data_IF_623733496085
#
_entry.id   IF_623733496085
#
_cell.length_a   1.000
_cell.length_b   1.000
_cell.length_c   1.000
_cell.angle_alpha   90.00
_cell.angle_beta   90.00
_cell.angle_gamma   90.00
#
_symmetry.space_group_name_H-M   'P 1'
#
loop_
_entity.id
_entity.type
_entity.pdbx_description
1 polymer ?
#
# COMPACT_ATOMS: atom_id res chain seq x y z
N UNK A 1 -33.75 -47.79 -25.34
CA UNK A 1 -32.52 -47.56 -25.85
C UNK A 1 -31.82 -46.28 -26.66
N UNK A 2 -33.21 -45.60 -26.90
CA UNK A 2 -32.93 -44.05 -27.34
C UNK A 2 -32.72 -43.30 -26.03
N UNK A 3 -33.61 -43.15 -24.77
CA UNK A 3 -33.70 -42.89 -23.09
C UNK A 3 -32.19 -43.00 -22.50
N UNK A 4 -31.44 -43.63 -22.83
CA UNK A 4 -30.41 -44.15 -22.59
C UNK A 4 -29.02 -43.34 -23.01
N UNK A 5 -29.54 -43.12 -24.07
CA UNK A 5 -28.49 -42.13 -25.35
C UNK A 5 -28.60 -40.78 -25.28
N UNK A 6 -30.04 -40.33 -25.10
CA UNK A 6 -30.45 -38.80 -24.59
C UNK A 6 -29.65 -38.64 -23.18
N UNK A 7 -29.85 -39.50 -22.33
CA UNK A 7 -29.25 -39.57 -21.16
C UNK A 7 -27.74 -39.03 -21.12
N UNK A 8 -27.06 -39.81 -21.86
CA UNK A 8 -25.38 -39.75 -22.69
C UNK A 8 -24.83 -38.89 -23.21
N UNK A 9 -25.76 -38.33 -24.01
CA UNK A 9 -25.54 -36.50 -25.23
C UNK A 9 -25.80 -35.74 -23.67
N UNK A 10 -26.68 -35.79 -22.86
CA UNK A 10 -26.88 -34.71 -21.87
C UNK A 10 -25.79 -34.48 -20.90
N UNK A 11 -25.25 -35.58 -20.73
CA UNK A 11 -23.95 -35.60 -19.48
C UNK A 11 -22.96 -35.38 -20.20
N UNK A 12 -22.66 -35.81 -22.00
CA UNK A 12 -21.56 -35.37 -22.69
C UNK A 12 -21.59 -34.31 -22.72
N UNK A 13 -22.73 -32.87 -23.15
CA UNK A 13 -22.59 -31.36 -23.21
C UNK A 13 -22.85 -30.90 -22.35
N UNK A 14 -22.98 -31.07 -20.86
CA UNK A 14 -22.67 -30.65 -19.53
C UNK A 14 -21.49 -31.01 -19.00
N UNK A 15 -20.50 -32.01 -19.31
CA UNK A 15 -19.07 -31.95 -19.18
C UNK A 15 -17.91 -30.96 -20.46
N UNK A 16 -18.87 -31.06 -21.82
CA UNK A 16 -17.83 -30.19 -22.53
C UNK A 16 -18.20 -28.53 -22.03
N UNK A 17 -19.56 -28.40 -21.52
CA UNK A 17 -19.92 -27.04 -20.90
C UNK A 17 -19.05 -26.77 -19.80
N UNK A 18 -18.99 -27.75 -18.50
CA UNK A 18 -18.02 -27.20 -17.56
C UNK A 18 -16.72 -26.85 -18.00
N UNK A 19 -15.61 -27.87 -19.08
CA UNK A 19 -14.55 -27.58 -19.27
C UNK A 19 -14.47 -25.98 -20.07
N UNK A 20 -15.36 -25.94 -20.33
CA UNK A 20 -15.15 -24.63 -21.11
C UNK A 20 -15.73 -23.60 -20.37
N UNK A 21 -16.16 -23.39 -19.42
CA UNK A 21 -16.51 -22.36 -18.42
C UNK A 21 -15.30 -22.22 -17.39
N UNK A 22 -14.34 -23.60 -17.24
CA UNK A 22 -13.08 -23.69 -16.59
C UNK A 22 -12.30 -23.16 -17.02
N UNK A 23 -11.94 -23.09 -18.31
CA UNK A 23 -10.92 -22.26 -19.64
C UNK A 23 -11.12 -21.13 -19.26
N UNK A 24 -12.70 -20.48 -19.48
CA UNK A 24 -12.76 -19.06 -19.60
C UNK A 24 -12.76 -18.56 -17.90
N UNK A 25 -12.79 -19.21 -16.80
CA UNK A 25 -12.64 -18.83 -15.46
C UNK A 25 -10.63 -18.99 -15.67
N UNK A 26 -9.84 -19.73 -16.10
CA UNK A 26 -8.45 -19.58 -15.65
C UNK A 26 -7.79 -18.60 -16.81
N UNK A 27 -8.60 -18.50 -17.59
CA UNK A 27 -8.25 -17.39 -19.13
C UNK A 27 -8.91 -15.81 -18.12
N UNK A 28 -9.56 -15.82 -17.60
CA UNK A 28 -10.12 -14.24 -17.27
C UNK A 28 -9.22 -14.65 -15.72
N UNK A 29 -8.48 -15.27 -15.00
CA UNK A 29 -7.85 -15.21 -13.97
C UNK A 29 -6.54 -14.86 -14.38
N UNK A 30 -5.96 -15.21 -14.73
CA UNK A 30 -4.69 -14.95 -15.94
C UNK A 30 -4.75 -13.74 -16.60
N UNK A 31 -5.60 -13.25 -17.23
CA UNK A 31 -5.90 -11.85 -18.00
C UNK A 31 -5.94 -10.60 -16.76
N UNK A 32 -6.68 -10.90 -15.58
CA UNK A 32 -7.25 -10.17 -14.87
C UNK A 32 -5.83 -10.31 -13.79
N UNK A 33 -4.53 -11.37 -13.65
CA UNK A 33 -3.79 -11.50 -12.82
C UNK A 33 -2.43 -10.40 -13.59
N UNK A 34 -2.47 -10.88 -14.77
CA UNK A 34 -1.54 -10.28 -15.92
C UNK A 34 -1.90 -8.30 -15.94
N UNK A 35 -3.24 -7.98 -15.75
CA UNK A 35 -3.70 -6.55 -16.15
C UNK A 35 -3.63 -5.83 -14.51
N UNK A 36 -3.35 -6.59 -13.80
CA UNK A 36 -3.41 -5.84 -11.88
C UNK A 36 -1.57 -5.84 -11.98
N UNK A 37 -0.99 -6.56 -12.65
CA UNK A 37 0.58 -6.17 -13.03
C UNK A 37 0.74 -4.98 -13.97
N UNK A 38 0.04 -4.20 -14.51
CA UNK A 38 0.40 -3.15 -15.63
C UNK A 38 -0.36 -1.80 -15.37
N UNK A 39 0.61 -0.64 -15.24
CA UNK A 39 -0.03 0.73 -14.58
C UNK A 39 -0.09 1.01 -15.65
N UNK A 40 -1.10 2.14 -16.07
CA UNK A 40 -0.58 3.48 -16.85
C UNK A 40 -0.65 4.76 -15.98
N UNK A 41 0.80 4.72 -17.27
CA UNK A 41 1.01 6.44 -17.20
C UNK A 41 0.95 6.66 -17.91
N UNK A 42 0.16 8.50 -17.55
CA UNK A 42 0.02 9.61 -18.25
C UNK A 42 1.13 10.67 -18.29
N UNK A 43 1.80 10.09 -19.15
CA UNK A 43 2.71 11.41 -19.72
C UNK A 43 2.57 12.46 -20.64
N UNK A 44 2.51 13.55 -20.09
CA UNK A 44 2.79 14.90 -21.28
C UNK A 44 3.38 15.38 -21.92
N UNK A 45 3.78 15.46 -22.88
CA UNK A 45 4.91 15.25 -24.29
C UNK A 45 4.47 16.73 -24.85
N UNK A 46 4.52 17.48 -24.67
CA UNK A 46 4.02 18.95 -25.55
C UNK A 46 2.33 19.24 -24.96
N UNK A 47 1.63 19.29 -26.30
CA UNK A 47 0.32 18.70 -26.49
C UNK A 47 -0.12 17.81 -26.13
N UNK A 48 0.52 16.92 -26.43
CA UNK A 48 -0.21 15.43 -26.07
C UNK A 48 -0.12 14.78 -25.28
N UNK A 49 -1.22 14.31 -24.92
CA UNK A 49 -1.41 12.80 -23.60
C UNK A 49 -1.02 11.56 -23.92
N UNK A 50 0.23 10.82 -24.00
CA UNK A 50 0.56 9.40 -23.89
C UNK A 50 -0.10 8.68 -22.99
N UNK A 51 -0.51 7.60 -23.02
CA UNK A 51 -1.26 6.86 -22.28
C UNK A 51 -0.08 5.42 -22.61
N UNK A 52 0.92 5.12 -21.54
CA UNK A 52 1.78 4.28 -21.69
C UNK A 52 1.12 2.99 -20.19
N UNK A 53 1.17 1.41 -20.62
CA UNK A 53 0.86 0.66 -20.48
C UNK A 53 2.75 -0.01 -20.10
N UNK A 54 2.99 0.00 -18.60
CA UNK A 54 4.30 -0.58 -18.39
C UNK A 54 3.66 -1.81 -17.62
N UNK A 55 4.90 -2.32 -17.03
CA UNK A 55 4.53 -3.61 -16.40
C UNK A 55 4.98 -2.99 -14.99
N UNK A 56 4.46 -3.63 -13.97
CA UNK A 56 4.85 -3.56 -12.65
C UNK A 56 6.36 -3.40 -12.44
N UNK A 57 7.26 -4.62 -12.59
CA UNK A 57 8.45 -3.97 -12.03
C UNK A 57 9.13 -3.21 -12.90
N UNK A 58 9.02 -3.23 -14.10
CA UNK A 58 9.78 -2.03 -14.85
C UNK A 58 9.01 -0.54 -14.33
N UNK A 59 8.02 -0.33 -13.78
CA UNK A 59 7.36 1.04 -13.39
C UNK A 59 8.48 1.26 -11.62
N UNK A 60 8.38 -0.35 -11.52
CA UNK A 60 8.80 -0.14 -9.63
C UNK A 60 10.53 0.38 -9.67
N UNK A 61 11.13 -0.25 -10.75
CA UNK A 61 12.48 0.13 -11.19
C UNK A 61 12.72 1.25 -11.12
N UNK A 62 11.88 2.14 -12.04
CA UNK A 62 11.89 3.76 -12.70
C UNK A 62 11.83 4.17 -11.47
N UNK A 63 10.86 4.03 -10.81
CA UNK A 63 10.95 4.55 -9.22
C UNK A 63 12.06 4.48 -8.61
N UNK A 64 12.36 3.51 -8.25
CA UNK A 64 13.43 3.53 -7.32
C UNK A 64 14.60 4.38 -8.51
N UNK A 65 14.88 4.18 -9.30
CA UNK A 65 15.93 4.95 -9.93
C UNK A 65 15.93 6.70 -9.55
N UNK A 66 14.14 6.92 -9.67
CA UNK A 66 13.77 8.33 -9.23
C UNK A 66 14.20 8.76 -8.18
N UNK A 67 13.76 7.94 -7.22
CA UNK A 67 13.97 8.18 -5.39
C UNK A 67 15.54 8.48 -5.19
N UNK A 68 16.56 7.25 -5.87
CA UNK A 68 17.78 7.38 -5.23
C UNK A 68 18.66 8.50 -6.62
N UNK A 69 17.79 8.76 -7.44
CA UNK A 69 18.87 10.40 -7.86
C UNK A 69 18.36 11.61 -7.35
N UNK A 70 17.05 11.30 -6.38
CA UNK A 70 16.96 12.61 -5.25
C UNK A 70 18.02 12.43 -4.02
N UNK A 71 18.04 11.60 -3.92
CA UNK A 71 19.13 11.15 -2.53
C UNK A 71 20.18 12.57 -2.36
N UNK A 72 21.00 12.89 -3.04
CA UNK A 72 21.64 14.02 -2.92
C UNK A 72 21.17 15.07 -2.44
N UNK A 73 20.45 15.34 -1.84
CA UNK A 73 19.60 16.77 -1.40
C UNK A 73 19.32 16.50 0.09
N UNK A 74 20.43 17.43 0.78
CA UNK A 74 20.34 17.35 2.07
C UNK A 74 19.77 17.71 3.22
N UNK A 75 18.33 17.02 2.77
CA UNK A 75 17.03 17.58 4.00
C UNK A 75 16.05 15.68 3.88
N UNK A 76 16.58 15.11 4.69
CA UNK A 76 15.98 14.03 4.84
C UNK A 76 14.29 13.63 4.76
N UNK A 77 13.99 14.86 5.65
CA UNK A 77 12.69 14.95 5.33
C UNK A 77 12.18 15.02 3.83
N UNK A 78 12.41 15.91 3.46
CA UNK A 78 12.16 16.18 2.01
C UNK A 78 12.58 15.45 0.77
N UNK A 79 13.69 14.34 1.44
CA UNK A 79 13.77 13.20 0.19
C UNK A 79 12.82 11.94 0.70
N UNK A 80 12.31 11.75 2.47
CA UNK A 80 11.42 11.04 2.86
C UNK A 80 9.32 11.24 1.46
N UNK A 81 9.21 12.66 1.55
CA UNK A 81 8.17 13.15 1.04
C UNK A 81 8.10 12.82 -0.03
N UNK A 82 9.24 13.13 -0.91
CA UNK A 82 9.76 12.64 -2.13
C UNK A 82 9.02 11.54 -2.26
N UNK A 83 9.73 10.74 -1.59
CA UNK A 83 9.85 8.98 -2.03
C UNK A 83 8.70 8.63 -2.05
N UNK A 84 7.46 9.09 -0.96
CA UNK A 84 6.81 8.51 -0.38
C UNK A 84 5.30 9.50 -1.49
N UNK A 85 5.73 10.15 -2.18
CA UNK A 85 4.67 10.82 -3.56
C UNK A 85 5.07 9.93 -4.19
N UNK A 86 6.49 9.68 -4.95
CA UNK A 86 6.65 9.01 -5.91
C UNK A 86 6.07 7.42 -5.78
N UNK A 87 5.73 6.85 -4.73
CA UNK A 87 5.51 5.00 -4.26
C UNK A 87 3.56 5.39 -4.28
N UNK A 88 3.32 6.36 -4.34
CA UNK A 88 1.61 6.86 -4.60
C UNK A 88 1.57 6.47 -6.02
N UNK A 89 2.35 6.66 -6.81
CA UNK A 89 1.69 6.70 -8.40
C UNK A 89 1.84 5.12 -8.77
N UNK A 90 1.88 4.28 -8.08
CA UNK A 90 2.22 2.88 -8.60
C UNK A 90 2.53 1.63 -7.47
N UNK A 91 2.92 2.20 -6.61
CA UNK A 91 4.02 1.22 -5.69
C UNK A 91 2.70 0.35 -5.21
N UNK A 92 3.10 -0.80 -4.85
CA UNK A 92 2.33 -1.93 -3.76
C UNK A 92 2.28 -1.02 -2.20
N UNK A 93 4.10 -0.86 -1.93
CA UNK A 93 5.01 -0.47 -0.70
C UNK A 93 5.72 0.45 -0.54
N UNK A 94 6.11 1.17 0.28
CA UNK A 94 7.50 1.42 0.67
C UNK A 94 8.28 1.36 1.92
N UNK A 95 9.04 0.69 2.06
CA UNK A 95 9.78 0.81 2.95
C UNK A 95 10.95 1.84 3.57
N UNK A 96 11.13 2.62 4.22
CA UNK A 96 12.11 3.57 4.64
C UNK A 96 12.68 2.74 5.84
N UNK A 97 14.03 3.16 5.72
CA UNK A 97 14.91 2.44 6.85
C UNK A 97 16.11 3.13 6.96
N UNK A 98 16.28 3.49 8.15
CA UNK A 98 17.42 4.24 9.40
C UNK A 98 18.08 3.53 10.02
N UNK A 99 19.66 3.05 10.13
CA UNK A 99 20.44 1.77 10.73
C UNK A 99 19.43 0.59 10.63
N UNK A 100 19.07 -0.21 11.92
CA UNK A 100 18.43 -1.27 12.45
C UNK A 100 16.97 -1.50 12.13
N UNK A 101 16.07 -0.57 11.68
CA UNK A 101 14.99 0.32 11.71
C UNK A 101 14.24 0.51 10.24
N UNK A 102 12.67 0.28 10.59
CA UNK A 102 12.23 0.83 9.01
C UNK A 102 10.64 0.99 9.30
N UNK A 103 10.24 1.95 9.08
CA UNK A 103 8.89 2.15 8.79
C UNK A 103 8.54 1.97 7.48
N UNK A 104 7.21 1.30 7.78
CA UNK A 104 6.83 0.66 6.31
C UNK A 104 5.25 1.43 5.54
N UNK A 105 5.23 1.83 4.69
CA UNK A 105 3.66 2.21 4.41
C UNK A 105 3.35 1.20 3.01
N UNK A 106 2.02 0.67 3.26
CA UNK A 106 1.12 0.13 1.90
C UNK A 106 0.74 1.56 1.35
N UNK A 107 0.98 1.29 -0.31
CA UNK A 107 0.86 2.31 -1.16
C UNK A 107 -0.21 1.98 -1.95
N UNK A 108 -1.04 0.76 -1.94
CA UNK A 108 -1.49 -0.06 -2.61
C UNK A 108 -3.21 1.23 -2.52
N UNK A 109 -3.37 1.10 -4.20
CA UNK A 109 -4.97 1.47 -4.10
C UNK A 109 -4.58 3.64 -4.08
N UNK A 110 -3.59 4.22 -4.19
CA UNK A 110 -2.88 5.67 -3.61
C UNK A 110 -3.27 6.32 -2.30
N UNK A 111 -3.22 5.49 -1.47
CA UNK A 111 -2.83 6.09 0.09
C UNK A 111 -1.68 5.48 0.59
N UNK A 112 -1.13 6.03 1.66
CA UNK A 112 -0.04 5.54 2.26
C UNK A 112 -0.74 5.34 3.88
N UNK A 113 -0.92 4.01 3.60
CA UNK A 113 -1.12 3.16 5.31
C UNK A 113 0.08 2.54 5.85
N UNK A 114 0.35 3.35 7.30
CA UNK A 114 1.43 2.81 7.78
C UNK A 114 1.02 1.53 8.76
N UNK A 115 1.73 0.71 9.09
CA UNK A 115 1.70 -0.47 8.83
C UNK A 115 2.74 -1.30 10.25
N UNK A 116 2.06 -1.51 11.31
CA UNK A 116 3.45 -1.56 12.61
C UNK A 116 2.45 -2.85 13.12
N UNK A 117 3.55 -4.18 12.48
CA UNK A 117 3.11 -5.47 13.15
C UNK A 117 4.00 -5.44 14.56
N UNK A 118 3.28 -6.28 15.57
CA UNK A 118 3.50 -6.93 17.04
C UNK A 118 3.24 -8.04 17.08
N UNK A 119 4.11 -8.73 16.94
CA UNK A 119 4.25 -10.23 16.96
C UNK A 119 5.20 -10.99 17.90
N UNK A 120 5.16 -11.61 18.61
CA UNK A 120 5.64 -12.63 19.82
C UNK A 120 7.23 -12.66 18.78
N UNK A 121 7.91 -12.20 19.59
CA UNK A 121 9.45 -12.33 19.02
C UNK A 121 9.89 -11.46 18.30
N UNK A 122 9.31 -10.39 17.46
CA UNK A 122 9.68 -9.41 16.61
C UNK A 122 10.52 -8.00 17.42
N UNK A 123 9.80 -7.85 18.76
CA UNK A 123 10.67 -7.01 20.03
C UNK A 123 9.81 -5.85 19.36
N UNK A 124 8.75 -5.74 18.76
CA UNK A 124 8.40 -4.49 18.60
C UNK A 124 7.08 -4.02 19.78
N UNK A 125 6.63 -5.22 20.15
CA UNK A 125 5.84 -4.74 21.23
C UNK A 125 5.96 -4.06 22.69
N UNK A 126 7.26 -3.40 22.44
CA UNK A 126 7.84 -2.09 23.51
C UNK A 126 7.87 -0.79 23.53
N UNK A 127 6.96 -0.85 21.91
CA UNK A 127 6.83 0.62 21.11
C UNK A 127 5.29 0.77 21.04
N UNK A 128 4.50 -0.14 21.60
CA UNK A 128 2.86 -0.11 21.10
C UNK A 128 2.09 1.10 21.30
N UNK A 129 2.35 1.88 22.52
CA UNK A 129 1.65 2.88 23.37
C UNK A 129 2.77 4.05 22.94
N UNK A 130 3.62 4.02 22.41
CA UNK A 130 4.62 5.35 21.70
C UNK A 130 4.10 5.59 20.54
N UNK A 131 3.99 4.20 19.47
CA UNK A 131 3.40 4.65 18.47
C UNK A 131 1.94 5.19 18.30
N UNK A 132 0.86 4.98 19.05
CA UNK A 132 -0.52 5.25 19.40
C UNK A 132 -0.71 6.72 19.70
N UNK A 133 0.51 6.69 21.17
CA UNK A 133 0.72 8.19 21.28
C UNK A 133 1.38 9.51 19.98
N UNK A 134 2.00 8.79 19.04
CA UNK A 134 2.80 9.70 18.28
C UNK A 134 1.64 9.74 17.30
N UNK A 135 0.65 8.67 16.91
CA UNK A 135 -0.26 9.26 16.05
C UNK A 135 -1.35 9.67 16.98
N UNK A 136 -1.41 10.35 17.72
CA UNK A 136 -2.79 10.70 18.71
C UNK A 136 -1.63 12.55 18.67
N UNK A 137 -0.65 12.99 18.79
CA UNK A 137 0.14 13.78 19.02
C UNK A 137 -0.52 14.15 17.36
N UNK A 138 -0.35 13.92 16.38
CA UNK A 138 -0.27 14.18 15.04
C UNK A 138 -2.20 14.34 14.17
N UNK A 139 -2.85 14.43 15.57
CA UNK A 139 -4.18 14.12 15.90
C UNK A 139 -4.96 13.24 14.89
N UNK A 140 -4.62 12.33 15.01
CA UNK A 140 -5.26 10.71 14.39
C UNK A 140 -6.08 9.97 15.57
N UNK A 141 -7.45 10.06 15.51
CA UNK A 141 -8.50 9.57 15.92
C UNK A 141 -8.55 8.25 15.81
N UNK A 142 -8.91 7.40 16.84
CA UNK A 142 -9.55 6.08 16.69
C UNK A 142 -10.34 6.21 15.75
N UNK A 143 -10.30 4.99 14.33
CA UNK A 143 -11.26 4.70 13.62
C UNK A 143 -12.27 4.24 14.77
N UNK A 144 -12.24 3.62 15.19
CA UNK A 144 -13.50 2.98 16.18
C UNK A 144 -14.38 4.21 17.38
N UNK A 145 -13.28 5.36 17.25
CA UNK A 145 -13.98 6.50 17.64
C UNK A 145 -14.79 7.50 16.68
N UNK A 146 -14.77 7.13 15.17
CA UNK A 146 -15.07 8.24 14.40
C UNK A 146 -16.68 7.74 14.48
N UNK A 147 -17.24 8.69 15.28
CA UNK A 147 -18.69 8.35 15.01
C UNK A 147 -19.24 8.89 13.38
N UNK A 148 -20.16 7.99 12.65
CA UNK A 148 -20.39 8.37 11.51
C UNK A 148 -21.46 9.33 11.48
N UNK A 149 -20.89 11.06 10.90
CA UNK A 149 -21.49 12.17 11.00
C UNK A 149 -21.42 11.67 9.50
N UNK A 150 -22.82 11.63 8.79
CA UNK A 150 -23.38 11.48 7.83
C UNK A 150 -23.92 13.35 7.36
N UNK A 151 -22.79 13.85 8.09
CA UNK A 151 -22.68 15.83 8.28
C UNK A 151 -21.27 16.06 8.20
N UNK A 152 -20.46 15.91 6.88
CA UNK A 152 -19.27 16.44 6.42
C UNK A 152 -19.73 17.05 5.53
N UNK A 153 -20.57 18.50 5.78
CA UNK A 153 -20.72 19.60 5.03
C UNK A 153 -19.71 20.54 5.73
N UNK A 154 -18.69 21.45 4.66
CA UNK A 154 -18.01 22.07 5.43
C UNK A 154 -16.48 21.83 5.18
N UNK A 155 -15.87 21.64 3.96
CA UNK A 155 -14.48 21.69 4.41
C UNK A 155 -13.86 21.28 5.24
N UNK A 156 -14.14 20.26 6.00
CA UNK A 156 -13.33 19.36 7.29
C UNK A 156 -12.48 18.25 6.18
N UNK A 157 -11.06 18.79 6.97
CA UNK A 157 -10.22 17.43 6.17
C UNK A 157 -10.05 16.14 7.01
N UNK A 158 -10.38 15.19 5.59
CA UNK A 158 -10.19 13.54 5.79
C UNK A 158 -9.79 13.61 7.47
N UNK A 159 -10.82 12.94 8.33
CA UNK A 159 -10.28 12.64 9.66
C UNK A 159 -9.22 11.62 9.28
N UNK A 160 -7.89 12.04 10.36
CA UNK A 160 -6.48 11.23 10.14
C UNK A 160 -6.96 10.24 11.22
N UNK A 161 -7.45 9.04 10.65
CA UNK A 161 -7.61 7.78 11.67
C UNK A 161 -6.84 7.02 11.66
N UNK A 162 -6.56 5.82 12.73
CA UNK A 162 -5.46 4.60 12.84
C UNK A 162 -6.37 3.37 13.49
N UNK A 163 -6.73 2.91 13.30
CA UNK A 163 -6.77 1.31 13.54
C UNK A 163 -5.87 -0.16 14.45
N UNK A 164 -6.30 -0.50 15.04
CA UNK A 164 -5.97 -1.63 15.83
C UNK A 164 -6.69 -3.00 15.80
N UNK A 165 -5.90 -3.62 15.13
CA UNK A 165 -6.32 -5.00 14.61
C UNK A 165 -5.75 -6.26 15.18
N UNK A 166 -6.45 -6.97 16.12
CA UNK A 166 -6.14 -8.46 16.66
C UNK A 166 -6.62 -9.64 15.35
N UNK A 167 -5.25 -10.33 15.02
CA UNK A 167 -5.13 -11.51 13.83
C UNK A 167 -4.59 -12.38 14.73
N UNK A 168 -5.62 -13.34 15.74
CA UNK A 168 -4.46 -14.44 16.36
C UNK A 168 -3.69 -13.95 17.28
N UNK A 169 -2.54 -13.98 17.24
CA UNK A 169 -1.15 -13.78 17.87
C UNK A 169 -0.26 -12.50 17.56
N UNK A 170 -0.96 -12.01 16.73
CA UNK A 170 -0.19 -10.61 15.62
C UNK A 170 -1.46 -9.70 15.83
N UNK A 171 -0.87 -8.40 16.78
CA UNK A 171 -1.70 -6.86 16.55
C UNK A 171 -1.07 -6.21 15.52
N UNK A 172 -1.56 -5.23 15.23
CA UNK A 172 -1.18 -4.46 14.13
C UNK A 172 -1.94 -3.09 13.93
N UNK A 173 -0.66 -2.30 14.52
CA UNK A 173 -1.66 -0.56 14.37
C UNK A 173 -1.17 -0.12 13.10
N UNK A 174 -2.58 0.29 12.58
CA UNK A 174 -2.68 0.53 10.88
C UNK A 174 -3.18 2.45 11.29
N UNK A 175 -1.62 3.66 10.69
CA UNK A 175 -2.16 4.65 10.53
C UNK A 175 -2.39 5.15 8.92
N UNK A 176 -3.51 5.97 8.85
CA UNK A 176 -4.04 5.80 7.67
C UNK A 176 -3.90 7.43 7.24
N UNK A 177 -2.77 7.75 6.70
CA UNK A 177 -2.26 8.54 6.36
C UNK A 177 -2.93 9.15 4.53
N UNK A 178 -3.57 8.55 4.16
CA UNK A 178 -3.98 8.71 2.52
C UNK A 178 -3.18 9.16 2.13
N UNK A 179 -3.25 10.33 1.38
CA UNK A 179 -2.42 11.10 -0.21
C UNK A 179 -1.61 11.89 0.95
N UNK A 180 -1.22 11.91 2.53
CA UNK A 180 -0.56 13.07 3.23
C UNK A 180 0.79 12.30 2.98
N UNK A 181 1.56 12.95 2.45
CA UNK A 181 3.15 12.44 1.99
C UNK A 181 3.68 13.40 2.96
N UNK A 182 3.53 14.64 3.23
CA UNK A 182 4.30 15.88 3.86
C UNK A 182 4.19 14.90 5.75
N UNK A 183 2.65 14.61 5.97
CA UNK A 183 2.65 14.26 7.44
C UNK A 183 3.23 12.96 7.62
N UNK A 184 3.01 11.88 6.70
CA UNK A 184 3.85 10.42 6.62
C UNK A 184 5.17 10.71 7.17
N UNK A 185 5.88 11.68 6.21
CA UNK A 185 7.15 11.99 6.17
C UNK A 185 7.55 12.90 7.49
N UNK A 186 6.71 13.67 8.13
CA UNK A 186 7.22 13.90 9.56
C UNK A 186 7.13 12.56 10.79
N UNK A 187 5.90 11.95 10.46
CA UNK A 187 5.28 11.05 11.48
C UNK A 187 6.92 9.74 11.29
N UNK A 188 7.12 9.64 10.13
CA UNK A 188 8.48 8.40 9.94
C UNK A 188 9.43 9.08 10.58
N UNK A 189 9.99 10.35 10.66
CA UNK A 189 10.91 11.11 10.85
C UNK A 189 11.14 11.17 12.93
N UNK A 190 9.65 11.73 13.25
CA UNK A 190 9.33 11.19 14.41
C UNK A 190 9.59 9.45 15.08
N UNK A 191 9.23 8.80 14.26
CA UNK A 191 9.79 7.29 14.31
C UNK A 191 10.59 6.67 14.71
N UNK A 192 12.22 7.19 13.58
CA UNK A 192 13.26 6.91 13.82
C UNK A 192 13.72 7.82 15.35
N UNK A 193 13.47 8.96 15.48
CA UNK A 193 13.97 9.52 16.31
C UNK A 193 13.67 9.76 17.94
N UNK A 194 12.49 9.96 17.92
CA UNK A 194 11.61 9.48 19.49
C UNK A 194 11.52 8.09 19.87
N UNK A 195 10.98 7.31 19.15
CA UNK A 195 9.98 5.81 18.94
C UNK A 195 11.67 4.74 18.99
N UNK A 196 12.23 4.62 17.81
CA UNK A 196 13.24 3.95 18.20
C UNK A 196 14.58 4.78 18.29
N UNK A 197 14.55 5.86 18.80
CA UNK A 197 15.84 6.35 19.00
C UNK A 197 17.10 6.58 18.14
N UNK A 198 16.99 6.32 16.59
CA UNK A 198 18.14 6.49 16.01
C UNK A 198 18.30 7.55 15.78
N UNK A 199 19.37 7.51 16.12
CA UNK A 199 19.94 8.94 15.54
C UNK A 199 20.69 9.13 14.34
N UNK A 200 21.43 8.21 14.22
CA UNK A 200 22.63 8.05 13.33
C UNK A 200 22.04 6.22 12.39
N UNK A 201 22.95 6.74 11.09
CA UNK A 201 22.63 5.65 9.78
C UNK A 201 22.04 6.30 8.72
N UNK A 202 22.39 5.83 7.65
CA UNK A 202 22.25 6.07 6.21
C UNK A 202 20.96 5.75 6.38
N UNK A 203 20.22 7.63 5.87
CA UNK A 203 18.40 6.11 5.10
C UNK A 203 18.77 5.85 3.49
N UNK A 204 18.10 4.63 4.16
CA UNK A 204 17.41 3.93 2.57
C UNK A 204 16.07 3.59 2.47
N UNK A 205 15.85 4.05 1.38
CA UNK A 205 14.21 3.67 0.69
C UNK A 205 14.20 2.70 -0.49
N UNK A 206 13.50 1.73 -0.10
CA UNK A 206 12.96 1.13 -1.43
C UNK A 206 11.63 0.72 -1.35
N UNK A 207 11.52 0.85 -2.82
CA UNK A 207 9.76 0.82 -3.42
C UNK A 207 9.51 -0.98 -3.76
N UNK A 208 7.90 -1.25 -4.35
CA UNK A 208 7.78 -2.63 -4.66
C UNK A 208 6.15 -2.47 -4.29
#
# INVERSE_FOLDING_TARGET
MKERMEKLKKYFYRGVYWLVNQYYRVKSYVFWGEFERKHFLFQKEGSKIRILLQDHEGFVEDTQKAIDGYKHKKDERKYIEYALGQALKGCTYIVISKGKKFVQYWTSRGRLDFDFPIRKGNGNGKYYYQVIGLLATMDFVSDSLVTSNLFSYNGSKPNKTYKIETAGNTVTITGYFNKMSPEAGVFTMKMFEEIYKEKRGKLEIRVG
#
